data_IF_388235889928
#
_entry.id   IF_388235889928
#
_cell.length_a   1.000
_cell.length_b   1.000
_cell.length_c   1.000
_cell.angle_alpha   90.00
_cell.angle_beta   90.00
_cell.angle_gamma   90.00
#
_symmetry.space_group_name_H-M   'P 1'
#
loop_
_entity.id
_entity.type
_entity.pdbx_description
1 polymer ?
#
# COMPACT_ATOMS: atom_id res chain seq x y z
N UNK A 1 82.74 -18.74 -6.77
CA UNK A 1 81.53 -19.45 -6.35
C UNK A 1 80.94 -19.05 -5.57
N UNK A 2 79.92 -17.51 -6.14
CA UNK A 2 78.65 -17.16 -4.82
C UNK A 2 77.80 -16.07 -4.85
N UNK A 3 78.12 -15.79 -6.04
CA UNK A 3 77.32 -14.39 -6.85
C UNK A 3 76.07 -14.59 -7.70
N UNK A 4 75.80 -16.30 -8.24
CA UNK A 4 74.71 -16.33 -9.07
C UNK A 4 73.09 -17.10 -8.38
N UNK A 5 73.56 -16.81 -7.04
CA UNK A 5 72.39 -17.94 -6.37
C UNK A 5 71.48 -16.76 -5.99
N UNK A 6 72.06 -15.48 -5.95
CA UNK A 6 71.35 -14.27 -4.86
C UNK A 6 70.18 -13.80 -5.72
N UNK A 7 70.75 -13.35 -6.94
CA UNK A 7 69.64 -12.54 -7.89
C UNK A 7 68.25 -13.38 -8.65
N UNK A 8 68.46 -14.59 -8.20
CA UNK A 8 67.36 -15.66 -8.63
C UNK A 8 66.59 -15.67 -7.99
N UNK A 9 66.39 -15.94 -6.25
CA UNK A 9 65.82 -16.11 -5.31
C UNK A 9 65.16 -14.96 -4.91
N UNK A 10 65.81 -13.46 -5.30
CA UNK A 10 65.28 -12.11 -4.65
C UNK A 10 63.69 -11.80 -5.54
N UNK A 11 64.04 -12.16 -7.42
CA UNK A 11 62.99 -11.93 -8.00
C UNK A 11 62.02 -13.23 -8.09
N UNK A 12 62.16 -14.57 -7.66
CA UNK A 12 60.95 -14.87 -7.10
C UNK A 12 60.20 -14.69 -6.02
N UNK A 13 60.85 -14.35 -5.03
CA UNK A 13 60.21 -13.89 -3.64
C UNK A 13 59.38 -12.07 -3.87
N UNK A 14 59.99 -11.60 -4.72
CA UNK A 14 58.81 -10.14 -4.96
C UNK A 14 57.99 -10.43 -5.91
N UNK A 15 57.99 -11.54 -6.67
CA UNK A 15 56.79 -11.89 -8.04
C UNK A 15 55.82 -12.50 -6.80
N UNK A 16 56.38 -13.65 -5.99
CA UNK A 16 55.53 -14.23 -5.27
C UNK A 16 54.82 -12.90 -4.35
N UNK A 17 55.41 -12.04 -3.39
CA UNK A 17 54.81 -11.25 -2.69
C UNK A 17 53.91 -9.95 -3.18
N UNK A 18 53.88 -9.83 -4.65
CA UNK A 18 53.23 -9.31 -5.79
C UNK A 18 51.90 -10.01 -6.25
N UNK A 19 52.16 -11.33 -6.72
CA UNK A 19 50.81 -11.83 -6.93
C UNK A 19 50.12 -12.66 -5.67
N UNK A 20 50.64 -12.67 -4.29
CA UNK A 20 49.93 -12.79 -3.09
C UNK A 20 49.09 -11.70 -2.74
N UNK A 21 49.57 -10.03 -2.67
CA UNK A 21 49.01 -9.12 -2.64
C UNK A 21 47.91 -8.79 -3.57
N UNK A 22 47.68 -9.43 -4.74
CA UNK A 22 46.85 -9.11 -5.57
C UNK A 22 45.62 -10.24 -5.44
N UNK A 23 46.23 -11.55 -5.35
CA UNK A 23 44.89 -12.71 -4.40
C UNK A 23 44.13 -12.01 -3.61
N UNK A 24 44.72 -11.88 -2.46
CA UNK A 24 43.97 -11.08 -1.23
C UNK A 24 43.49 -9.63 -1.29
N UNK A 25 43.46 -8.58 -2.51
CA UNK A 25 42.48 -7.52 -2.92
C UNK A 25 41.47 -7.96 -3.40
N UNK A 26 42.01 -9.48 -4.19
CA UNK A 26 40.52 -9.78 -5.29
C UNK A 26 39.75 -10.33 -4.08
N UNK A 27 40.20 -11.03 -3.41
CA UNK A 27 39.49 -11.60 -2.31
C UNK A 27 38.72 -11.48 -1.64
N UNK A 28 39.02 -10.12 -1.06
CA UNK A 28 38.66 -9.03 0.27
C UNK A 28 37.60 -8.50 -0.68
N UNK A 29 37.56 -8.06 -1.64
CA UNK A 29 36.83 -7.11 -2.75
C UNK A 29 35.59 -8.05 -3.24
N UNK A 30 35.97 -8.98 -3.42
CA UNK A 30 35.25 -10.28 -3.57
C UNK A 30 33.95 -10.65 -2.17
N UNK A 31 34.38 -10.79 -1.48
CA UNK A 31 34.13 -10.87 0.12
C UNK A 31 33.15 -9.81 1.15
N UNK A 32 33.87 -8.53 0.26
CA UNK A 32 33.08 -7.35 1.09
C UNK A 32 31.83 -7.24 -0.12
N UNK A 33 31.76 -7.62 -1.66
CA UNK A 33 30.38 -7.78 -2.34
C UNK A 33 29.48 -8.16 -2.46
N UNK A 34 29.97 -10.07 -1.93
CA UNK A 34 28.63 -10.51 -0.73
C UNK A 34 28.27 -10.02 -0.08
N UNK A 35 28.74 -9.84 0.57
CA UNK A 35 28.34 -9.19 2.37
C UNK A 35 27.47 -7.78 2.00
N UNK A 36 28.06 -6.82 0.72
CA UNK A 36 26.99 -5.76 0.05
C UNK A 36 25.73 -6.60 -0.41
N UNK A 37 25.37 -7.56 -0.84
CA UNK A 37 24.24 -8.27 -1.42
C UNK A 37 23.72 -9.03 -0.23
N UNK A 38 24.06 -8.96 1.04
CA UNK A 38 23.75 -10.32 1.79
C UNK A 38 22.92 -8.92 2.81
N UNK A 39 23.70 -8.00 2.71
CA UNK A 39 22.80 -6.59 3.51
C UNK A 39 21.44 -5.76 2.56
N UNK A 40 21.27 -5.91 1.48
CA UNK A 40 20.73 -4.83 0.72
C UNK A 40 19.11 -6.20 0.82
N UNK A 41 19.50 -7.40 1.39
CA UNK A 41 18.13 -7.90 1.70
C UNK A 41 17.47 -8.17 3.06
N UNK A 42 17.68 -6.34 3.77
CA UNK A 42 17.01 -6.04 4.47
C UNK A 42 15.18 -6.37 4.05
N UNK A 43 14.39 -6.87 4.63
CA UNK A 43 12.75 -7.25 4.41
C UNK A 43 12.46 -5.98 4.56
N UNK A 44 12.30 -5.41 2.60
CA UNK A 44 10.98 -4.88 2.73
C UNK A 44 10.33 -5.34 3.03
N UNK A 45 9.69 -4.39 4.40
CA UNK A 45 8.21 -4.94 4.98
C UNK A 45 7.33 -4.92 3.36
N UNK A 46 6.68 -5.89 3.02
CA UNK A 46 5.86 -5.91 2.00
C UNK A 46 4.87 -5.12 2.38
N UNK A 47 4.38 -4.12 2.26
CA UNK A 47 3.33 -2.95 2.69
C UNK A 47 1.87 -4.05 2.31
N UNK A 48 1.44 -4.05 3.75
CA UNK A 48 0.89 -4.91 3.96
C UNK A 48 -0.56 -4.54 2.79
N UNK A 49 -1.15 -5.65 2.18
CA UNK A 49 -1.99 -5.11 0.80
C UNK A 49 -3.05 -4.60 1.52
N UNK A 50 -3.79 -3.47 1.29
CA UNK A 50 -4.81 -3.17 1.93
C UNK A 50 -5.77 -3.66 1.78
N UNK A 51 -6.52 -4.25 2.84
CA UNK A 51 -7.66 -5.00 2.59
C UNK A 51 -8.76 -4.24 1.43
N UNK A 52 -9.58 -4.82 0.64
CA UNK A 52 -10.37 -4.54 -0.08
C UNK A 52 -11.54 -4.72 0.29
N UNK A 53 -12.41 -3.99 1.03
CA UNK A 53 -13.59 -3.84 1.57
C UNK A 53 -14.86 -3.26 0.63
N UNK A 54 -14.96 -3.17 -0.95
CA UNK A 54 -15.62 -2.92 -1.53
C UNK A 54 -16.69 -3.48 -1.40
N UNK A 55 -16.63 -5.59 -1.40
CA UNK A 55 -18.03 -5.89 -1.53
C UNK A 55 -18.22 -5.58 -3.29
N UNK A 56 -19.92 -5.74 -2.76
CA UNK A 56 -21.00 -5.47 -3.68
C UNK A 56 -20.63 -4.08 -4.42
N UNK A 57 -20.46 -3.11 -3.98
CA UNK A 57 -19.94 -1.87 -4.79
C UNK A 57 -18.97 -1.93 -5.82
N UNK A 58 -19.28 -1.39 -6.37
CA UNK A 58 -18.28 -0.72 -7.96
C UNK A 58 -17.47 0.89 -8.19
N UNK A 59 -16.35 0.91 -7.72
CA UNK A 59 -16.07 2.57 -7.23
C UNK A 59 -15.28 2.83 -8.21
N UNK A 60 -15.03 1.74 -9.07
CA UNK A 60 -14.36 1.77 -10.33
C UNK A 60 -15.19 1.83 -11.59
N UNK A 61 -16.30 1.24 -11.66
CA UNK A 61 -17.28 1.50 -12.56
C UNK A 61 -18.19 2.93 -12.82
N UNK A 62 -16.72 3.97 -13.02
CA UNK A 62 -17.58 5.21 -13.36
C UNK A 62 -18.02 5.97 -14.42
N UNK A 63 -17.87 5.17 -15.20
CA UNK A 63 -18.47 5.44 -16.84
C UNK A 63 -19.66 5.35 -16.90
N UNK A 64 -20.52 6.49 -17.76
CA UNK A 64 -21.49 6.39 -17.29
C UNK A 64 -22.37 5.45 -18.36
N UNK A 65 -21.39 4.79 -19.07
CA UNK A 65 -22.13 3.42 -20.20
C UNK A 65 -22.20 2.84 -18.97
N UNK A 66 -21.56 2.46 -18.26
CA UNK A 66 -21.14 1.33 -17.30
C UNK A 66 -22.28 1.40 -16.49
N UNK A 67 -22.94 2.49 -15.56
CA UNK A 67 -23.80 3.00 -15.04
C UNK A 67 -25.26 2.69 -15.62
N UNK A 68 -25.32 3.19 -16.99
CA UNK A 68 -26.41 2.85 -17.74
C UNK A 68 -26.85 1.05 -17.79
N UNK A 69 -25.75 0.77 -18.04
CA UNK A 69 -25.85 -0.89 -17.92
C UNK A 69 -26.42 -1.80 -16.50
N UNK A 70 -25.62 -1.47 -15.30
CA UNK A 70 -26.21 -1.85 -14.55
C UNK A 70 -28.13 -1.05 -13.86
N UNK A 71 -28.08 0.25 -14.12
CA UNK A 71 -29.07 0.05 -13.82
C UNK A 71 -30.07 -0.41 -14.62
N UNK A 72 -30.01 -0.44 -16.10
CA UNK A 72 -30.81 -1.44 -16.60
C UNK A 72 -30.96 -3.11 -16.32
N UNK A 73 -29.65 -3.47 -15.40
CA UNK A 73 -30.15 -4.97 -15.08
C UNK A 73 -31.24 -4.82 -13.80
N UNK A 74 -31.13 -3.90 -13.51
CA UNK A 74 -31.88 -3.79 -12.08
C UNK A 74 -33.64 -3.39 -12.10
N UNK A 75 -33.60 -2.49 -13.19
CA UNK A 75 -35.06 -2.05 -13.10
C UNK A 75 -35.41 -2.11 -14.70
N UNK A 76 -36.67 -1.66 -14.79
CA UNK A 76 -37.08 -2.04 -16.11
C UNK A 76 -38.43 -0.62 -16.26
N UNK A 77 -37.25 0.51 -16.28
CA UNK A 77 -37.88 2.34 -16.32
C UNK A 77 -37.55 2.66 -18.12
N UNK A 78 -37.99 3.75 -17.83
CA UNK A 78 -38.12 4.45 -19.40
C UNK A 78 -36.73 5.20 -20.04
N UNK A 79 -36.60 5.48 -20.68
CA UNK A 79 -35.02 5.98 -20.82
C UNK A 79 -34.25 7.40 -20.26
N UNK A 80 -35.11 7.58 -20.29
CA UNK A 80 -35.08 8.97 -18.99
C UNK A 80 -35.10 8.94 -17.64
N UNK A 81 -35.68 8.18 -16.95
CA UNK A 81 -35.69 7.82 -15.43
C UNK A 81 -34.04 6.88 -15.44
N UNK A 82 -33.99 5.89 -16.41
CA UNK A 82 -32.89 4.75 -16.62
C UNK A 82 -31.47 5.86 -16.70
N UNK A 83 -31.40 7.07 -17.33
CA UNK A 83 -30.11 7.60 -17.59
C UNK A 83 -30.11 8.92 -16.39
N UNK A 84 -31.58 9.14 -15.96
CA UNK A 84 -30.89 10.22 -14.90
C UNK A 84 -30.78 9.01 -13.07
N UNK A 85 -30.80 8.01 -13.57
CA UNK A 85 -30.47 6.87 -12.38
C UNK A 85 -28.96 6.66 -12.54
N UNK A 86 -28.63 6.12 -13.77
CA UNK A 86 -27.42 5.94 -14.09
C UNK A 86 -26.56 7.05 -13.39
N UNK A 87 -26.67 8.42 -14.08
CA UNK A 87 -26.12 9.68 -13.32
C UNK A 87 -25.92 9.59 -11.89
N UNK A 88 -26.85 9.68 -10.85
CA UNK A 88 -26.60 9.32 -9.53
C UNK A 88 -26.15 8.49 -9.69
N UNK A 89 -26.18 7.04 -10.03
CA UNK A 89 -24.84 5.90 -9.41
C UNK A 89 -23.65 5.75 -9.41
N UNK A 90 -23.32 6.48 -10.88
CA UNK A 90 -22.25 7.12 -11.57
C UNK A 90 -21.55 8.42 -10.20
N UNK A 91 -22.55 8.86 -9.67
CA UNK A 91 -21.91 9.86 -9.00
C UNK A 91 -21.49 9.49 -7.13
N UNK A 92 -22.11 8.62 -6.91
CA UNK A 92 -22.00 8.08 -5.96
C UNK A 92 -20.65 6.84 -5.91
N UNK A 93 -20.29 6.25 -7.46
CA UNK A 93 -19.40 5.90 -7.31
C UNK A 93 -17.90 6.16 -6.99
N UNK A 94 -18.20 7.78 -8.20
CA UNK A 94 -17.31 8.75 -7.55
C UNK A 94 -16.99 9.30 -6.16
N UNK A 95 -17.65 9.40 -5.32
CA UNK A 95 -17.93 9.74 -4.36
C UNK A 95 -17.71 8.84 -3.54
N UNK A 96 -17.74 7.50 -3.39
CA UNK A 96 -17.06 6.21 -2.78
C UNK A 96 -15.63 6.41 -3.52
N UNK A 97 -15.38 6.25 -4.26
CA UNK A 97 -13.43 6.39 -5.14
C UNK A 97 -12.84 7.35 -3.95
N UNK A 98 -13.80 8.65 -4.16
CA UNK A 98 -13.12 9.58 -3.52
C UNK A 98 -12.72 9.30 -1.64
N UNK A 99 -13.53 8.95 -1.10
CA UNK A 99 -13.49 8.80 0.18
C UNK A 99 -12.63 7.52 0.43
N UNK A 100 -12.77 7.04 0.34
CA UNK A 100 -11.71 5.48 -0.14
C UNK A 100 -10.16 5.45 -0.26
N UNK A 101 -10.31 6.62 -1.59
CA UNK A 101 -9.08 7.52 -1.56
C UNK A 101 -8.32 8.36 -0.50
N UNK A 102 -9.11 9.04 -0.02
CA UNK A 102 -9.23 9.53 1.04
C UNK A 102 -8.43 8.64 2.41
N UNK A 103 -9.59 8.10 2.64
CA UNK A 103 -8.68 7.10 3.51
C UNK A 103 -7.82 6.61 3.86
N UNK A 104 -6.90 6.43 2.36
CA UNK A 104 -5.84 5.65 2.23
C UNK A 104 -4.59 6.85 2.34
N UNK A 105 -5.12 8.11 2.11
CA UNK A 105 -4.02 9.08 1.93
C UNK A 105 -3.69 9.47 3.70
N UNK A 106 -4.90 9.21 3.96
CA UNK A 106 -4.48 9.17 5.60
C UNK A 106 -3.86 8.49 5.82
N UNK A 107 -3.95 6.94 5.87
CA UNK A 107 -3.23 6.01 6.34
C UNK A 107 -1.43 6.11 5.93
N UNK A 108 -1.09 6.76 4.93
CA UNK A 108 -0.04 7.10 4.60
C UNK A 108 0.46 8.27 5.20
N UNK A 109 -0.22 9.37 5.55
CA UNK A 109 0.04 10.25 6.40
C UNK A 109 0.95 10.21 7.81
N UNK A 110 -0.30 8.96 8.22
CA UNK A 110 0.06 8.82 9.33
C UNK A 110 0.87 7.72 10.04
N UNK A 111 1.46 6.94 8.47
CA UNK A 111 2.85 6.20 8.39
C UNK A 111 3.96 7.10 8.32
N UNK A 112 3.83 7.82 7.98
CA UNK A 112 5.02 8.67 7.61
C UNK A 112 5.58 9.66 8.64
N UNK A 113 4.32 10.31 9.52
CA UNK A 113 4.62 10.97 10.54
C UNK A 113 4.95 10.06 11.90
N UNK A 114 4.25 9.16 11.77
CA UNK A 114 4.71 8.14 13.52
C UNK A 114 5.99 6.67 12.64
N UNK A 115 6.03 6.43 11.72
CA UNK A 115 7.40 5.54 11.52
C UNK A 115 8.68 5.23 11.92
N UNK A 116 9.29 6.66 12.14
CA UNK A 116 10.57 6.93 12.94
C UNK A 116 10.37 7.24 14.05
N UNK A 117 9.28 7.37 14.63
CA UNK A 117 9.01 8.55 16.27
C UNK A 117 9.19 7.35 17.12
N UNK A 118 9.68 7.18 17.81
CA UNK A 118 10.74 6.12 18.57
C UNK A 118 10.10 6.76 20.19
N UNK A 119 10.12 7.59 20.17
CA UNK A 119 9.76 8.29 21.33
C UNK A 119 8.23 7.89 21.56
N UNK A 120 8.16 7.54 23.13
CA UNK A 120 6.63 6.68 23.51
C UNK A 120 6.29 5.59 23.37
N UNK A 121 7.18 5.20 21.91
CA UNK A 121 7.26 4.09 21.01
C UNK A 121 5.64 3.94 19.83
N UNK A 122 5.67 5.58 19.52
CA UNK A 122 4.64 5.82 18.31
C UNK A 122 4.93 4.18 16.95
N UNK A 123 6.00 4.35 17.03
CA UNK A 123 6.87 3.64 15.69
C UNK A 123 6.28 2.20 16.03
N UNK A 124 6.00 1.60 17.65
CA UNK A 124 5.51 0.43 17.66
C UNK A 124 3.83 0.18 18.11
N UNK A 125 3.30 0.78 17.99
CA UNK A 125 1.56 1.05 17.63
C UNK A 125 1.45 1.57 16.90
N UNK A 126 1.96 1.96 15.45
CA UNK A 126 1.65 2.35 14.20
C UNK A 126 1.20 1.21 13.40
N UNK A 127 1.40 0.33 13.36
CA UNK A 127 1.03 -1.50 12.69
C UNK A 127 -0.41 -1.42 13.07
N UNK A 128 -0.40 -1.43 14.58
CA UNK A 128 -1.76 -1.80 15.69
C UNK A 128 -3.00 -0.41 15.14
N UNK A 129 -2.71 0.76 14.72
CA UNK A 129 -3.33 1.74 14.58
C UNK A 129 -3.71 1.63 13.38
N UNK A 130 -3.13 1.22 12.50
CA UNK A 130 -3.49 0.82 10.49
C UNK A 130 -4.16 -0.31 10.80
N UNK A 131 -3.91 -1.43 11.31
CA UNK A 131 -5.04 -2.43 11.70
C UNK A 131 -6.49 -2.30 12.11
N UNK A 132 -6.53 -1.29 13.12
CA UNK A 132 -7.55 -0.88 13.70
C UNK A 132 -8.33 0.48 12.81
N UNK A 133 -8.04 1.14 12.51
CA UNK A 133 -8.44 1.66 11.48
C UNK A 133 -9.49 1.02 10.19
N UNK A 134 -8.50 0.07 9.71
CA UNK A 134 -9.22 -1.06 8.90
C UNK A 134 -9.80 -1.64 9.24
N UNK A 135 -10.22 -2.54 10.91
CA UNK A 135 -11.06 -2.79 11.25
C UNK A 135 -12.52 -1.69 11.60
N UNK A 136 -12.29 -0.75 11.79
CA UNK A 136 -13.37 0.23 12.05
C UNK A 136 -13.85 0.47 11.22
N UNK A 137 -13.60 0.82 9.86
CA UNK A 137 -14.57 0.86 8.50
C UNK A 137 -15.07 -0.75 8.13
N UNK A 138 -14.42 -1.56 8.60
CA UNK A 138 -15.10 -3.19 8.47
C UNK A 138 -16.51 -3.28 9.13
N UNK A 139 -16.51 -2.62 10.25
CA UNK A 139 -17.01 -2.36 11.57
C UNK A 139 -18.42 -2.03 11.18
N UNK A 140 -18.34 -0.85 10.81
CA UNK A 140 -18.66 0.60 10.29
C UNK A 140 -19.90 -0.55 9.26
N UNK A 141 -19.44 -0.95 7.74
CA UNK A 141 -19.72 -1.26 6.85
C UNK A 141 -20.87 -2.51 7.18
N UNK A 142 -20.26 -3.70 8.06
CA UNK A 142 -20.85 -4.92 8.26
C UNK A 142 -22.17 -4.10 8.97
N UNK A 143 -22.15 -3.52 9.75
CA UNK A 143 -23.16 -3.16 10.91
C UNK A 143 -24.15 -2.41 9.91
N UNK A 144 -24.11 -1.55 8.64
CA UNK A 144 -24.82 -1.17 8.15
C UNK A 144 -25.65 -2.15 7.27
N UNK A 145 -24.63 -2.97 6.29
CA UNK A 145 -25.24 -4.15 5.46
C UNK A 145 -26.03 -4.95 5.91
N UNK A 146 -25.49 -5.47 7.39
CA UNK A 146 -26.58 -6.47 8.24
C UNK A 146 -27.59 -5.69 8.37
N UNK A 147 -28.37 -4.70 8.13
CA UNK A 147 -29.71 -4.19 8.50
C UNK A 147 -30.33 -3.81 6.81
N UNK A 148 -29.48 -3.91 5.66
CA UNK A 148 -29.88 -3.70 4.42
C UNK A 148 -30.06 -5.05 3.37
N UNK A 149 -31.38 -4.60 3.25
CA UNK A 149 -31.64 -5.94 2.02
C UNK A 149 -32.80 -4.84 1.07
N UNK A 150 -31.45 -4.36 0.14
CA UNK A 150 -32.11 -3.59 -1.39
C UNK A 150 -32.70 -4.32 -2.25
N UNK A 151 -33.95 -3.40 -2.87
CA UNK A 151 -34.42 -4.38 -4.36
C UNK A 151 -34.08 -2.98 -5.40
N UNK A 152 -34.15 -3.05 -6.46
CA UNK A 152 -34.22 -2.37 -7.76
C UNK A 152 -32.78 -1.63 -7.52
N UNK A 153 -32.73 -0.31 -7.86
CA UNK A 153 -32.01 0.45 -7.58
C UNK A 153 -31.31 0.78 -6.64
N UNK A 154 -31.97 0.34 -5.45
CA UNK A 154 -31.47 0.14 -4.36
C UNK A 154 -29.79 -1.15 -4.21
N UNK A 155 -30.20 -1.76 -4.75
CA UNK A 155 -29.02 -2.56 -4.96
C UNK A 155 -27.84 -1.79 -5.31
N UNK A 156 -27.57 -0.88 -6.05
CA UNK A 156 -26.66 0.06 -6.72
C UNK A 156 -26.42 0.87 -6.11
N UNK A 157 -26.97 2.07 -5.00
CA UNK A 157 -26.82 2.94 -4.56
C UNK A 157 -26.58 2.76 -2.66
N UNK A 158 -27.45 1.62 -2.22
CA UNK A 158 -27.12 1.36 -0.86
C UNK A 158 -25.63 0.98 -0.47
N UNK A 159 -25.03 0.09 -1.34
CA UNK A 159 -23.64 -0.27 -1.20
C UNK A 159 -23.05 1.01 -1.38
N UNK A 160 -22.77 1.49 -2.11
CA UNK A 160 -22.01 2.75 -2.45
C UNK A 160 -21.97 3.82 -1.30
N UNK A 161 -23.55 4.41 -0.84
CA UNK A 161 -23.96 4.79 0.33
C UNK A 161 -23.26 4.61 1.72
N UNK A 162 -23.59 3.45 1.65
CA UNK A 162 -22.18 2.73 3.06
C UNK A 162 -21.32 2.89 2.96
N UNK A 163 -20.46 2.67 2.37
CA UNK A 163 -18.72 2.85 1.77
C UNK A 163 -18.39 4.67 1.67
N UNK A 164 -19.13 5.38 1.24
CA UNK A 164 -19.03 6.23 1.30
C UNK A 164 -18.88 7.26 2.87
N UNK A 165 -19.76 6.56 3.51
CA UNK A 165 -19.95 6.81 5.09
C UNK A 165 -18.67 6.26 5.52
N UNK A 166 -18.38 4.89 5.98
CA UNK A 166 -17.65 4.57 6.32
C UNK A 166 -16.25 4.88 6.23
N UNK A 167 -16.01 4.82 4.87
CA UNK A 167 -14.65 5.60 4.64
C UNK A 167 -14.19 7.19 5.33
N UNK A 168 -15.20 7.51 4.79
CA UNK A 168 -15.06 8.64 5.37
C UNK A 168 -14.83 8.84 6.76
N UNK A 169 -16.31 8.11 7.96
CA UNK A 169 -15.27 7.89 9.43
C UNK A 169 -14.08 7.48 9.45
N UNK A 170 -13.55 6.47 8.96
CA UNK A 170 -12.31 6.05 8.85
C UNK A 170 -11.28 6.97 8.43
N UNK A 171 -11.12 7.98 7.17
CA UNK A 171 -10.25 9.02 7.30
C UNK A 171 -10.27 10.27 8.01
N UNK A 172 -11.69 10.54 8.64
CA UNK A 172 -11.45 11.14 9.66
C UNK A 172 -11.04 10.91 11.07
N UNK A 173 -11.18 9.52 11.65
CA UNK A 173 -10.53 8.96 12.39
C UNK A 173 -9.01 9.23 12.38
N UNK A 174 -8.35 8.51 11.65
CA UNK A 174 -6.98 8.71 11.14
C UNK A 174 -6.83 10.16 11.40
N UNK A 175 -7.21 10.72 10.44
CA UNK A 175 -7.04 12.26 10.18
C UNK A 175 -6.80 13.30 11.64
N UNK A 176 -7.81 12.92 12.57
CA UNK A 176 -7.73 13.18 14.35
C UNK A 176 -6.72 13.15 14.81
N UNK A 177 -5.44 12.12 14.22
CA UNK A 177 -4.47 11.46 15.24
C UNK A 177 -2.90 11.93 14.14
N UNK A 178 -3.60 13.11 13.49
CA UNK A 178 -2.08 13.95 12.71
C UNK A 178 -2.22 14.68 14.02
N UNK A 179 -1.07 15.18 13.85
CA UNK A 179 0.20 16.29 14.97
C UNK A 179 -0.70 17.71 14.09
N UNK A 180 -0.52 17.89 12.85
CA UNK A 180 -0.46 18.87 12.29
C UNK A 180 -2.16 19.10 11.49
N UNK A 181 -2.73 19.16 12.77
CA UNK A 181 -4.41 19.46 12.04
C UNK A 181 -4.39 21.17 12.05
N UNK A 182 -4.10 21.46 10.56
CA UNK A 182 -4.46 23.05 10.35
C UNK A 182 -5.78 22.97 9.96
#
# INVERSE_FOLDING_TARGET
MRYYVTKTLIKLIFSSKIMMKILYKNVIFGLLAVLITIFIWGTIPTEAANPNLDGDSQPTRIKLSECLADVKEVTAWGEKETLDAARETCELRKAHAQQKTRFLTSLKKLQQEYQDSTNHGFDKHLPTAIADSWTIVKSCIDFKEGFTYPHNIALLKVPENVRIRCYSLGADLVESALFNQK
#
